data_IF_048809555009
#
_entry.id   IF_048809555009
#
_cell.length_a   1.000
_cell.length_b   1.000
_cell.length_c   1.000
_cell.angle_alpha   90.00
_cell.angle_beta   90.00
_cell.angle_gamma   90.00
#
_symmetry.space_group_name_H-M   'P 1'
#
loop_
_entity.id
_entity.type
_entity.pdbx_description
1 polymer ?
#
# COMPACT_ATOMS: atom_id res chain seq x y z
N UNK A 1 22.79 16.98 9.93
CA UNK A 1 21.57 16.55 9.02
C UNK A 1 20.16 16.83 9.35
N UNK A 2 19.49 17.04 8.91
CA UNK A 2 18.01 16.84 9.07
C UNK A 2 17.70 15.43 8.65
N UNK A 3 17.29 14.87 9.90
CA UNK A 3 16.77 13.76 9.64
C UNK A 3 15.45 13.45 9.00
N UNK A 4 15.35 12.91 7.95
CA UNK A 4 14.61 13.10 6.86
C UNK A 4 13.45 12.33 7.59
N UNK A 5 11.92 13.42 7.80
CA UNK A 5 10.89 12.81 8.11
C UNK A 5 10.44 11.40 7.76
N UNK A 6 10.14 10.31 7.59
CA UNK A 6 9.37 9.15 7.07
C UNK A 6 7.79 9.30 7.23
N UNK A 7 7.12 9.10 6.08
CA UNK A 7 5.92 9.55 6.45
C UNK A 7 5.81 7.93 5.75
N UNK A 8 4.44 7.02 6.78
CA UNK A 8 4.12 6.15 6.47
C UNK A 8 2.69 6.11 5.91
N UNK A 9 2.13 5.09 4.85
CA UNK A 9 0.54 4.83 4.38
C UNK A 9 0.71 3.40 4.73
N UNK A 10 -0.64 3.36 5.29
CA UNK A 10 -1.22 1.72 5.82
C UNK A 10 -2.06 1.58 4.52
N UNK A 11 -1.45 0.13 3.73
CA UNK A 11 -2.40 -0.22 2.50
C UNK A 11 -3.67 -1.82 2.71
N UNK A 12 -4.64 -1.35 3.22
CA UNK A 12 -5.38 -2.65 3.41
C UNK A 12 -5.97 -3.31 1.85
N UNK A 13 -5.83 -4.30 1.57
CA UNK A 13 -5.84 -5.38 0.81
C UNK A 13 -6.44 -6.27 0.81
N UNK A 14 -7.24 -6.07 2.13
CA UNK A 14 -8.62 -7.34 2.41
C UNK A 14 -9.95 -8.07 1.65
N UNK A 15 -9.91 -6.83 0.75
CA UNK A 15 -11.03 -7.55 -0.44
C UNK A 15 -10.77 -7.81 -1.52
N UNK A 16 -9.16 -7.91 -1.78
CA UNK A 16 -8.75 -8.99 -2.63
C UNK A 16 -8.34 -10.48 -2.09
N UNK A 17 -9.58 -11.22 -2.09
CA UNK A 17 -9.90 -12.46 -1.24
C UNK A 17 -9.30 -13.58 -1.78
N UNK A 18 -8.09 -13.50 -2.50
CA UNK A 18 -7.18 -14.59 -3.06
C UNK A 18 -5.59 -13.83 -2.78
N UNK A 19 -4.76 -13.81 -1.70
CA UNK A 19 -3.67 -13.70 -1.16
C UNK A 19 -2.66 -14.41 -2.27
N UNK A 20 -3.30 -16.04 -2.96
CA UNK A 20 -3.03 -17.10 -3.56
C UNK A 20 -2.61 -16.39 -4.92
N UNK A 21 -3.02 -15.39 -4.93
CA UNK A 21 -2.54 -14.64 -6.38
C UNK A 21 -1.33 -13.68 -6.40
N UNK A 22 -0.80 -13.46 -5.10
CA UNK A 22 0.47 -12.08 -4.73
C UNK A 22 1.70 -13.63 -4.27
N UNK A 23 2.32 -13.80 -5.12
CA UNK A 23 3.78 -14.64 -4.99
C UNK A 23 4.36 -14.20 -4.15
N UNK A 24 5.41 -14.70 -3.09
CA UNK A 24 5.92 -14.31 -2.08
C UNK A 24 7.44 -13.57 -2.67
N UNK A 25 7.77 -11.80 -2.42
CA UNK A 25 8.61 -11.19 -2.90
C UNK A 25 7.73 -10.61 -4.27
N UNK A 26 6.89 -10.86 -4.68
CA UNK A 26 6.45 -10.03 -6.24
C UNK A 26 6.83 -8.81 -6.04
N UNK A 27 6.98 -8.23 -7.20
CA UNK A 27 7.37 -6.90 -7.16
C UNK A 27 5.98 -6.03 -7.46
N UNK A 28 6.38 -5.09 -6.84
CA UNK A 28 5.15 -3.83 -6.65
C UNK A 28 5.37 -2.09 -7.13
N UNK A 29 4.74 -1.84 -7.80
CA UNK A 29 4.80 -0.45 -7.92
C UNK A 29 3.58 0.75 -7.71
N UNK A 30 3.67 1.10 -6.53
CA UNK A 30 2.99 2.16 -6.51
C UNK A 30 2.62 3.69 -7.03
N UNK A 31 2.01 3.99 -7.11
CA UNK A 31 2.05 5.48 -7.93
C UNK A 31 0.62 6.43 -8.00
N UNK A 32 1.01 7.44 -7.97
CA UNK A 32 -0.06 8.28 -7.65
C UNK A 32 -0.86 8.65 -6.34
N UNK A 33 0.14 8.97 -5.55
CA UNK A 33 -0.34 9.28 -3.63
C UNK A 33 -0.63 10.42 -4.06
N UNK A 34 -0.15 11.38 -4.84
CA UNK A 34 -0.72 12.79 -5.09
C UNK A 34 -1.94 12.95 -5.86
N UNK A 35 -2.45 11.52 -6.06
CA UNK A 35 -3.95 11.79 -7.07
C UNK A 35 -5.03 11.77 -5.74
N UNK A 36 -6.21 11.58 -6.15
CA UNK A 36 -7.23 10.84 -5.23
C UNK A 36 -7.46 9.55 -5.64
N UNK A 37 -6.83 8.98 -6.38
CA UNK A 37 -7.11 7.12 -7.06
C UNK A 37 -5.22 7.13 -6.87
N UNK A 38 -4.67 6.18 -6.49
CA UNK A 38 -3.16 5.87 -5.96
C UNK A 38 -3.49 4.29 -6.65
N UNK A 39 -2.70 4.09 -7.61
CA UNK A 39 -2.55 2.92 -8.31
C UNK A 39 -1.46 2.22 -7.61
N UNK A 40 -2.03 0.95 -8.03
CA UNK A 40 -1.06 -0.21 -7.03
C UNK A 40 -0.90 -1.49 -7.82
N UNK A 41 0.18 -1.48 -8.71
CA UNK A 41 0.29 -2.79 -9.86
C UNK A 41 1.26 -3.55 -9.27
N UNK A 42 1.04 -4.81 -9.06
CA UNK A 42 2.09 -6.32 -8.43
C UNK A 42 1.85 -7.26 -9.57
N UNK A 43 3.25 -7.74 -9.63
CA UNK A 43 3.69 -8.46 -10.54
C UNK A 43 3.50 -8.22 -12.02
N UNK A 44 3.22 -6.78 -12.63
CA UNK A 44 2.82 -6.29 -13.73
C UNK A 44 1.41 -6.95 -14.80
N UNK A 45 1.01 -8.12 -12.85
CA UNK A 45 -0.77 -8.57 -13.21
C UNK A 45 -1.76 -8.17 -12.71
N UNK A 46 -1.89 -7.75 -11.62
CA UNK A 46 -2.29 -7.44 -11.11
C UNK A 46 -2.46 -5.75 -10.97
N UNK A 47 -3.57 -4.92 -11.30
CA UNK A 47 -3.64 -3.45 -10.82
C UNK A 47 -4.65 -3.02 -9.77
N UNK A 48 -4.56 -2.58 -9.07
CA UNK A 48 -5.81 -2.07 -7.83
C UNK A 48 -5.28 -1.10 -8.33
N UNK A 49 -6.77 0.35 -8.05
CA UNK A 49 -7.04 1.06 -8.13
C UNK A 49 -7.49 1.70 -5.98
N UNK A 50 -6.79 2.48 -5.29
CA UNK A 50 -6.87 2.76 -3.95
C UNK A 50 -7.63 3.74 -4.35
N UNK A 51 -8.36 4.15 -2.93
CA UNK A 51 -8.93 5.12 -2.37
C UNK A 51 -8.63 5.31 -0.96
N UNK A 52 -8.71 6.69 -0.49
CA UNK A 52 -8.43 7.05 0.89
C UNK A 52 -9.21 6.96 1.81
N UNK A 53 -9.02 6.13 2.82
CA UNK A 53 -9.77 6.22 3.78
C UNK A 53 -9.49 6.62 5.58
N UNK A 54 -9.99 7.90 5.69
CA UNK A 54 -9.80 8.27 6.74
C UNK A 54 -9.98 7.44 8.24
N UNK A 55 -8.64 6.93 9.15
CA UNK A 55 -8.40 5.80 9.81
C UNK A 55 -9.15 6.68 11.31
N UNK A 56 -9.57 6.08 12.19
CA UNK A 56 -9.55 6.50 13.01
C UNK A 56 -8.86 6.15 14.60
N UNK A 57 -8.18 6.82 15.23
CA UNK A 57 -6.99 6.11 15.96
C UNK A 57 -5.66 6.05 15.20
N UNK A 58 -4.81 5.07 15.71
CA UNK A 58 -3.35 5.54 15.34
C UNK A 58 -2.80 3.56 15.12
N UNK A 59 -2.26 3.33 13.77
CA UNK A 59 -1.43 2.14 13.56
C UNK A 59 -0.55 2.44 14.15
N UNK A 60 0.25 1.16 14.87
CA UNK A 60 1.51 1.00 15.50
C UNK A 60 2.04 -0.38 14.83
N UNK A 61 2.95 -0.54 14.36
CA UNK A 61 3.53 -1.23 13.13
C UNK A 61 4.98 -1.20 14.35
N UNK A 62 5.22 -2.83 14.39
CA UNK A 62 5.91 -2.94 14.99
C UNK A 62 6.96 -3.42 14.37
N UNK A 63 8.19 -3.28 13.94
CA UNK A 63 9.12 -4.19 13.70
C UNK A 63 10.80 -5.01 13.97
N UNK A 64 11.13 -5.82 13.57
CA UNK A 64 12.01 -6.93 14.64
C UNK A 64 13.56 -6.09 14.17
#
# INVERSE_FOLDING_TARGET
ESEEESEYVLIDLDEIADFDLIPDNAPFVLSGLDTINPVLLIDNKIKLIGEYQETVGTCLVLSK
#
